data_IF_535127029758
#
_entry.id   IF_535127029758
#
_cell.length_a   1.000
_cell.length_b   1.000
_cell.length_c   1.000
_cell.angle_alpha   90.00
_cell.angle_beta   90.00
_cell.angle_gamma   90.00
#
_symmetry.space_group_name_H-M   'P 1'
#
loop_
_entity.id
_entity.type
_entity.pdbx_description
1 polymer ?
#
# COMPACT_ATOMS: atom_id res chain seq x y z
N UNK A 1 30.73 -60.90 -10.38
CA UNK A 1 30.76 -59.13 -9.59
C UNK A 1 30.49 -58.21 -10.55
N UNK A 2 29.67 -58.13 -11.04
CA UNK A 2 29.15 -56.16 -12.29
C UNK A 2 28.15 -56.09 -12.00
N UNK A 3 27.67 -54.61 -11.72
CA UNK A 3 26.85 -53.82 -11.54
C UNK A 3 25.85 -53.82 -10.58
N UNK A 4 25.77 -54.46 -9.72
CA UNK A 4 25.22 -54.59 -7.96
C UNK A 4 25.13 -53.19 -7.28
N UNK A 5 26.23 -52.23 -7.24
CA UNK A 5 26.19 -51.35 -6.82
C UNK A 5 26.49 -50.01 -7.58
N UNK A 6 26.03 -49.61 -9.03
CA UNK A 6 24.85 -48.47 -9.65
C UNK A 6 24.08 -48.53 -9.36
N UNK A 7 22.87 -49.08 -8.84
CA UNK A 7 21.82 -48.92 -8.13
C UNK A 7 21.67 -48.15 -6.84
N UNK A 8 22.15 -47.96 -5.99
CA UNK A 8 22.01 -47.32 -4.77
C UNK A 8 22.10 -45.85 -4.91
N UNK A 9 23.01 -45.17 -5.59
CA UNK A 9 23.28 -44.39 -5.93
C UNK A 9 22.42 -42.98 -6.59
N UNK A 10 21.34 -43.47 -7.24
CA UNK A 10 20.05 -43.10 -7.75
C UNK A 10 18.95 -42.86 -6.94
N UNK A 11 18.92 -42.83 -5.24
CA UNK A 11 17.65 -42.14 -5.01
C UNK A 11 17.89 -41.32 -4.31
N UNK A 12 18.96 -40.55 -3.71
CA UNK A 12 18.91 -38.82 -3.43
C UNK A 12 18.66 -37.89 -3.93
N UNK A 13 17.85 -37.81 -5.08
CA UNK A 13 17.15 -36.72 -5.86
C UNK A 13 16.35 -36.51 -5.31
N UNK A 14 16.61 -35.83 -3.11
CA UNK A 14 15.21 -35.21 -2.75
C UNK A 14 14.90 -34.26 -3.35
N UNK A 15 13.65 -33.74 -4.04
CA UNK A 15 12.51 -33.11 -4.48
C UNK A 15 12.88 -31.77 -2.94
N UNK A 16 13.54 -30.92 -3.15
CA UNK A 16 13.62 -29.80 -2.22
C UNK A 16 12.56 -29.28 -2.84
N UNK A 17 11.26 -29.09 -2.45
CA UNK A 17 10.18 -28.50 -2.69
C UNK A 17 10.45 -27.26 -1.64
N UNK A 18 10.68 -26.00 -2.72
CA UNK A 18 10.73 -25.24 -1.69
C UNK A 18 9.16 -24.23 -1.92
N UNK A 19 8.59 -24.47 -1.25
CA UNK A 19 7.14 -23.78 -0.43
C UNK A 19 7.54 -22.50 -1.17
N UNK A 20 7.30 -21.45 -1.67
CA UNK A 20 6.90 -20.19 -1.84
C UNK A 20 6.27 -19.66 -0.84
N UNK A 21 6.16 -19.77 0.05
CA UNK A 21 4.44 -19.17 1.14
C UNK A 21 4.81 -17.84 0.71
N UNK A 22 4.17 -17.29 -0.02
CA UNK A 22 3.63 -15.95 -0.07
C UNK A 22 3.75 -15.01 1.23
N UNK A 23 4.45 -14.18 1.64
CA UNK A 23 4.47 -13.43 2.46
C UNK A 23 3.26 -12.67 2.41
N UNK A 24 2.11 -12.91 3.08
CA UNK A 24 0.69 -11.64 2.78
C UNK A 24 0.83 -10.82 4.15
N UNK A 25 1.19 -9.93 4.18
CA UNK A 25 1.15 -8.27 5.26
C UNK A 25 0.23 -7.83 4.91
N UNK A 26 -0.45 -7.32 6.35
CA UNK A 26 -1.40 -6.41 6.75
C UNK A 26 -0.84 -5.25 6.94
N UNK A 27 -0.57 -3.94 6.87
CA UNK A 27 -0.07 -2.55 7.21
C UNK A 27 -0.99 -1.45 7.32
N UNK A 28 -1.27 -0.82 8.50
CA UNK A 28 -1.69 0.69 8.70
C UNK A 28 -0.90 1.56 8.55
N UNK A 29 -1.58 2.34 7.32
CA UNK A 29 -0.68 3.63 6.91
C UNK A 29 -1.46 5.30 6.81
N UNK A 30 -0.82 5.92 7.60
CA UNK A 30 -1.09 7.18 7.69
C UNK A 30 -1.79 7.98 6.00
N UNK A 31 -2.68 8.30 5.54
CA UNK A 31 -2.64 8.89 4.05
C UNK A 31 -3.26 9.96 4.42
N UNK A 32 -2.76 11.74 3.91
CA UNK A 32 -3.35 12.91 3.86
C UNK A 32 -4.66 12.61 2.85
N UNK A 33 -5.80 13.03 3.37
CA UNK A 33 -7.58 13.15 2.77
C UNK A 33 -8.13 13.75 3.17
N UNK A 34 -9.56 14.21 2.56
CA UNK A 34 -10.39 14.84 3.31
C UNK A 34 -11.80 14.61 2.57
N UNK A 35 -11.82 14.25 1.12
CA UNK A 35 -13.62 13.40 0.75
C UNK A 35 -13.06 12.55 0.11
N UNK A 36 -14.36 12.06 -0.50
CA UNK A 36 -14.76 10.79 -0.78
C UNK A 36 -13.99 10.80 -2.28
N UNK A 37 -13.94 11.57 -2.76
CA UNK A 37 -12.91 11.87 -3.66
C UNK A 37 -11.34 11.29 -3.62
N UNK A 38 -10.71 12.11 -2.79
CA UNK A 38 -9.30 11.14 -2.08
C UNK A 38 -9.80 9.80 -1.69
N UNK A 39 -10.62 9.34 -1.28
CA UNK A 39 -10.77 7.81 -0.94
C UNK A 39 -10.58 6.91 -2.75
N UNK A 40 -11.66 7.32 -3.28
CA UNK A 40 -11.37 6.88 -4.36
C UNK A 40 -9.61 6.96 -5.53
N UNK A 41 -9.21 7.68 -5.51
CA UNK A 41 -7.69 8.11 -5.63
C UNK A 41 -6.48 7.44 -5.26
N UNK A 42 -6.69 7.32 -3.80
CA UNK A 42 -5.81 6.70 -3.19
C UNK A 42 -5.96 5.08 -3.27
N UNK A 43 -7.12 4.58 -3.13
CA UNK A 43 -7.81 3.03 -3.57
C UNK A 43 -7.10 2.91 -4.88
N UNK A 44 -7.29 3.43 -5.56
CA UNK A 44 -7.11 3.59 -7.27
C UNK A 44 -5.64 3.55 -7.29
N UNK A 45 -4.88 4.19 -6.84
CA UNK A 45 -3.22 3.95 -6.82
C UNK A 45 -3.08 2.94 -6.57
N UNK A 46 -3.62 2.08 -5.52
CA UNK A 46 -3.35 0.83 -5.12
C UNK A 46 -3.83 -0.25 -6.18
N UNK A 47 -4.37 -0.52 -7.23
CA UNK A 47 -4.65 -1.30 -7.71
C UNK A 47 -3.94 -1.61 -8.55
N UNK A 48 -3.03 -2.61 -7.69
CA UNK A 48 -1.79 -3.09 -8.83
C UNK A 48 -1.39 -4.29 -8.05
N UNK A 49 -0.64 -5.03 -9.19
CA UNK A 49 -0.36 -6.65 -8.78
C UNK A 49 0.65 -6.65 -7.67
N UNK A 50 -0.03 -7.38 -6.73
CA UNK A 50 0.60 -7.87 -5.45
C UNK A 50 -0.01 -6.93 -4.35
N UNK A 51 -0.87 -6.06 -4.32
CA UNK A 51 -1.78 -5.37 -3.45
C UNK A 51 -2.96 -6.57 -3.35
N UNK A 52 -3.27 -6.92 -2.56
CA UNK A 52 -4.68 -7.83 -2.42
C UNK A 52 -6.03 -7.15 -2.00
N UNK A 53 -6.05 -6.36 -1.06
CA UNK A 53 -6.86 -5.50 -0.82
C UNK A 53 -6.21 -3.69 -0.08
N UNK A 54 -7.21 -2.51 -0.51
CA UNK A 54 -7.08 -1.19 0.16
C UNK A 54 -8.01 -0.71 0.16
N UNK A 55 -8.07 -0.42 1.66
CA UNK A 55 -9.43 0.46 2.14
C UNK A 55 -9.12 1.77 2.93
N UNK A 56 -9.28 3.18 2.51
CA UNK A 56 -8.94 4.24 3.20
C UNK A 56 -10.06 5.05 4.02
N UNK A 57 -9.98 5.45 4.77
CA UNK A 57 -10.95 5.92 5.91
C UNK A 57 -10.75 7.16 5.78
N UNK A 58 -11.51 7.94 5.80
CA UNK A 58 -11.40 9.79 5.23
C UNK A 58 -12.03 10.18 6.99
N UNK A 59 -12.52 9.68 8.12
CA UNK A 59 -12.33 10.20 9.00
C UNK A 59 -11.38 10.11 10.16
N UNK A 60 -10.19 9.02 9.67
CA UNK A 60 -9.78 8.58 10.66
C UNK A 60 -8.28 8.47 9.61
N UNK A 61 -8.47 9.07 8.76
CA UNK A 61 -7.31 9.40 7.50
C UNK A 61 -6.40 8.12 7.65
N UNK A 62 -6.71 6.82 7.98
CA UNK A 62 -5.70 5.65 8.03
C UNK A 62 -6.35 4.59 6.67
N UNK A 63 -5.26 4.29 5.85
CA UNK A 63 -5.11 3.43 5.19
C UNK A 63 -4.96 2.19 5.60
N UNK A 64 -5.58 1.12 5.65
CA UNK A 64 -5.65 -0.46 5.78
C UNK A 64 -5.18 -1.48 4.11
N UNK A 65 -3.75 -1.86 4.09
CA UNK A 65 -3.50 -2.44 3.11
C UNK A 65 -2.68 -4.02 3.05
N UNK A 66 -3.39 -4.97 2.49
CA UNK A 66 -3.02 -6.01 2.38
C UNK A 66 -2.53 -6.82 1.40
N UNK A 67 -1.03 -6.60 1.44
CA UNK A 67 -0.13 -7.06 0.19
C UNK A 67 0.83 -8.53 0.62
N UNK A 68 1.88 -8.76 -1.14
CA UNK A 68 2.56 -9.69 -1.27
C UNK A 68 4.37 -8.58 -0.81
N UNK A 69 4.58 -9.31 0.53
CA UNK A 69 5.58 -8.59 0.68
C UNK A 69 6.58 -9.42 -0.02
N UNK A 70 6.92 -9.75 -1.12
CA UNK A 70 7.78 -10.55 -1.73
C UNK A 70 7.81 -9.99 -2.99
N UNK A 71 7.01 -9.05 -3.26
CA UNK A 71 6.29 -8.62 -4.65
C UNK A 71 6.34 -6.39 -3.98
N UNK A 72 6.12 -6.21 -3.36
CA UNK A 72 5.73 -4.83 -3.11
C UNK A 72 6.65 -4.90 -1.07
N UNK A 73 7.63 -3.86 -1.07
CA UNK A 73 7.94 -3.02 0.05
C UNK A 73 6.32 -2.23 0.29
N UNK A 74 6.39 -1.68 1.93
CA UNK A 74 5.72 -0.65 2.21
C UNK A 74 6.30 0.59 1.97
N UNK A 75 7.45 0.82 1.69
CA UNK A 75 7.78 2.21 1.21
C UNK A 75 7.36 2.63 -0.39
N UNK A 76 7.30 1.11 -1.24
CA UNK A 76 6.47 1.54 -2.45
C UNK A 76 5.03 1.93 -2.72
N UNK A 77 4.59 1.28 -1.46
CA UNK A 77 2.88 1.72 -1.03
C UNK A 77 2.71 2.99 -1.02
N UNK A 78 3.45 3.41 0.07
CA UNK A 78 4.16 5.09 0.21
C UNK A 78 4.04 5.91 -1.20
N UNK A 79 5.29 5.28 -1.94
CA UNK A 79 5.01 6.11 -3.26
C UNK A 79 4.48 6.07 -3.76
N UNK A 80 3.79 4.97 -4.28
CA UNK A 80 2.29 4.79 -4.93
C UNK A 80 1.21 5.98 -4.91
N UNK A 81 1.01 6.14 -3.82
CA UNK A 81 -0.16 7.30 -3.06
C UNK A 81 0.53 8.93 -3.21
N UNK A 82 1.93 9.16 -3.14
CA UNK A 82 2.49 10.50 -3.36
C UNK A 82 2.49 10.50 -4.73
N UNK A 83 2.69 9.25 -5.81
CA UNK A 83 2.09 9.71 -7.14
C UNK A 83 0.74 10.49 -7.88
N UNK A 84 0.46 10.17 -6.80
CA UNK A 84 -1.01 10.64 -7.37
C UNK A 84 -1.94 11.50 -6.14
N UNK A 85 -0.81 12.70 -5.63
CA UNK A 85 -1.09 13.91 -4.78
C UNK A 85 -1.29 13.61 -3.66
N UNK A 86 -1.28 12.16 -3.06
CA UNK A 86 -1.61 12.65 -0.94
C UNK A 86 -0.40 11.78 -0.63
N UNK A 87 -0.14 12.50 0.30
CA UNK A 87 0.96 12.35 1.55
C UNK A 87 0.46 11.44 2.07
N UNK A 88 2.06 10.86 2.41
CA UNK A 88 1.60 9.56 3.97
C UNK A 88 2.98 10.19 5.02
N UNK A 89 2.90 9.72 5.98
CA UNK A 89 4.03 9.63 7.12
C UNK A 89 5.19 9.56 6.67
N UNK A 90 5.16 8.65 5.29
CA UNK A 90 6.67 8.37 4.82
C UNK A 90 7.39 9.25 3.65
N UNK A 91 6.17 9.25 2.91
CA UNK A 91 6.49 10.40 1.38
C UNK A 91 4.99 11.10 1.00
N UNK A 92 5.88 12.12 0.83
CA UNK A 92 5.44 12.96 0.51
C UNK A 92 5.37 13.44 -1.30
N UNK A 93 4.10 14.04 -1.52
CA UNK A 93 3.57 14.19 -3.04
C UNK A 93 4.36 15.28 -3.48
N UNK A 94 4.55 15.49 -4.74
CA UNK A 94 5.65 16.91 -5.27
C UNK A 94 4.31 17.78 -5.73
N UNK A 95 4.68 19.03 -5.07
CA UNK A 95 3.94 19.36 -5.20
C UNK A 95 3.28 20.17 -6.56
N UNK A 96 3.56 20.01 -7.66
CA UNK A 96 3.51 19.80 -8.80
C UNK A 96 2.15 19.25 -9.17
N UNK A 97 2.17 17.85 -8.50
CA UNK A 97 1.19 16.89 -8.89
C UNK A 97 -0.23 17.38 -7.86
N UNK A 98 0.46 17.44 -6.29
CA UNK A 98 -0.55 18.29 -5.27
C UNK A 98 -1.50 19.09 -5.52
N UNK A 99 -0.94 19.92 -6.50
CA UNK A 99 -1.83 21.40 -7.02
C UNK A 99 -2.97 21.15 -7.70
N UNK A 100 -2.37 19.97 -8.46
CA UNK A 100 -3.10 19.52 -9.51
C UNK A 100 -4.85 18.67 -9.31
N UNK A 101 -4.46 18.19 -7.85
CA UNK A 101 -5.84 17.70 -7.07
C UNK A 101 -6.72 18.88 -7.09
N UNK A 102 -8.29 18.38 -7.10
CA UNK A 102 -9.44 18.81 -7.22
C UNK A 102 -8.97 19.84 -5.37
N UNK A 103 -9.94 21.20 -5.69
CA UNK A 103 -10.31 21.72 -4.27
C UNK A 103 -10.24 20.99 -3.08
N UNK A 104 -11.30 19.98 -3.10
CA UNK A 104 -11.42 19.32 -1.50
C UNK A 104 -10.34 18.10 -1.22
N UNK A 105 -9.73 18.15 -2.33
CA UNK A 105 -8.33 17.19 -1.96
C UNK A 105 -7.19 18.19 -1.56
N UNK A 106 -6.77 19.62 -1.33
CA UNK A 106 -5.70 20.24 -1.28
C UNK A 106 -6.25 20.53 0.61
N UNK A 107 -5.62 19.40 1.02
CA UNK A 107 -5.58 19.47 2.65
C UNK A 107 -4.21 20.22 3.69
N UNK A 108 -3.52 20.13 2.94
CA UNK A 108 -2.28 21.10 3.07
C UNK A 108 -2.43 22.77 3.10
N UNK A 109 -3.54 22.85 2.29
CA UNK A 109 -3.74 24.56 1.90
C UNK A 109 -5.09 24.96 3.03
N UNK A 110 -6.02 23.93 3.15
CA UNK A 110 -7.09 24.29 4.15
C UNK A 110 -7.13 23.07 5.43
N UNK A 111 -6.11 23.23 6.02
CA UNK A 111 -6.28 22.46 7.61
C UNK A 111 -7.25 23.27 8.61
N UNK A 112 -8.44 22.46 8.26
CA UNK A 112 -9.78 22.98 9.24
C UNK A 112 -9.26 22.24 10.41
N UNK A 113 -8.02 22.97 11.70
CA UNK A 113 -7.71 22.93 12.80
C UNK A 113 -8.23 23.77 13.56
N UNK A 114 -9.40 24.63 13.11
CA UNK A 114 -10.19 25.66 13.70
C UNK A 114 -11.38 26.33 13.52
N UNK A 115 -12.20 25.14 13.09
CA UNK A 115 -13.90 25.87 12.92
C UNK A 115 -14.39 26.08 14.59
N UNK A 116 -14.00 26.57 15.53
CA UNK A 116 -15.34 26.79 16.41
C UNK A 116 -16.22 26.84 16.08
N UNK A 117 -17.45 26.07 16.44
CA UNK A 117 -19.03 25.79 15.90
C UNK A 117 -19.41 27.49 16.72
N UNK A 118 -19.43 28.53 16.07
CA UNK A 118 -20.00 29.50 16.01
C UNK A 118 -21.68 28.97 16.30
N UNK A 119 -22.07 29.97 17.30
CA UNK A 119 -23.36 29.52 17.89
C UNK A 119 -24.21 30.30 16.51
N UNK A 120 -24.95 29.05 15.96
CA UNK A 120 -26.37 30.09 15.48
C UNK A 120 -27.55 29.86 15.90
N UNK A 121 -28.29 31.12 16.54
CA UNK A 121 -28.80 31.37 17.02
C UNK A 121 -30.03 31.17 16.58
#
# INVERSE_FOLDING_TARGET
>A
MKNTFILIFSLLLSLTSFGQSSKVVKTEIKVYGNCGMCKARIQKALDRTGIKTASWDAKTKNLSVVYNSDKLTELEIHKFIAEVGHDTDKAKAKDEVYAKLPFCCLYRDHDHSGMEDGDHR
#
